data_IF_837468563232
#
_entry.id   IF_837468563232
#
_cell.length_a   1.000
_cell.length_b   1.000
_cell.length_c   1.000
_cell.angle_alpha   90.00
_cell.angle_beta   90.00
_cell.angle_gamma   90.00
#
_symmetry.space_group_name_H-M   'P 1'
#
loop_
_entity.id
_entity.type
_entity.pdbx_description
1 polymer ?
#
# COMPACT_ATOMS: atom_id res chain seq x y z
N UNK A 1 -16.60 3.94 -24.98
CA UNK A 1 -17.36 3.76 -24.09
C UNK A 1 -16.48 3.01 -22.19
N UNK A 2 -16.74 3.60 -21.52
CA UNK A 2 -15.69 3.56 -19.64
C UNK A 2 -17.48 2.59 -19.09
N UNK A 3 -16.69 1.50 -18.98
CA UNK A 3 -17.68 0.58 -17.80
C UNK A 3 -17.01 0.38 -16.73
N UNK A 4 -17.44 0.17 -15.35
CA UNK A 4 -17.33 -0.95 -14.42
C UNK A 4 -17.89 -1.85 -14.05
N UNK A 5 -17.06 -3.04 -14.19
CA UNK A 5 -18.10 -4.27 -13.79
C UNK A 5 -17.27 -4.55 -12.22
N UNK A 6 -18.94 -4.80 -11.43
CA UNK A 6 -18.64 -5.60 -10.11
C UNK A 6 -17.82 -6.89 -10.15
N UNK A 7 -17.12 -6.92 -8.71
CA UNK A 7 -16.76 -7.87 -8.32
C UNK A 7 -18.06 -9.16 -8.24
N UNK A 8 -17.90 -10.40 -8.91
CA UNK A 8 -18.70 -11.52 -8.58
C UNK A 8 -18.09 -12.55 -7.84
N UNK A 9 -17.04 -12.83 -7.70
CA UNK A 9 -15.85 -13.92 -7.28
C UNK A 9 -14.61 -13.49 -6.86
N UNK A 10 -14.34 -14.14 -5.72
CA UNK A 10 -12.30 -13.96 -5.16
C UNK A 10 -11.89 -15.42 -4.95
N UNK A 11 -11.00 -15.91 -5.48
CA UNK A 11 -10.42 -16.87 -4.79
C UNK A 11 -8.90 -16.77 -4.16
N UNK A 12 -9.20 -16.47 -2.71
CA UNK A 12 -7.97 -16.19 -2.55
C UNK A 12 -6.98 -17.14 -2.12
N UNK A 13 -5.37 -16.64 -2.14
CA UNK A 13 -4.78 -17.83 -2.39
C UNK A 13 -3.42 -17.33 -1.08
N UNK A 14 -2.43 -18.40 -0.57
CA UNK A 14 -1.83 -18.10 0.56
C UNK A 14 -0.61 -16.50 0.10
N UNK A 15 -0.54 -16.29 -1.49
CA UNK A 15 0.52 -15.50 -1.82
C UNK A 15 -0.22 -14.10 -2.46
N UNK A 16 -2.08 -14.32 -2.80
CA UNK A 16 -2.64 -13.11 -3.31
C UNK A 16 -3.80 -13.81 -4.01
N UNK A 17 -4.99 -12.89 -4.23
CA UNK A 17 -6.34 -12.97 -4.44
C UNK A 17 -6.30 -13.44 -6.43
N UNK A 18 -7.14 -13.82 -6.63
CA UNK A 18 -8.00 -13.96 -8.02
C UNK A 18 -9.21 -13.57 -7.81
N UNK A 19 -9.09 -12.05 -8.69
CA UNK A 19 -10.28 -11.66 -8.38
C UNK A 19 -11.17 -11.80 -9.91
N UNK A 20 -12.38 -11.95 -10.17
CA UNK A 20 -13.39 -12.25 -11.09
C UNK A 20 -14.57 -10.92 -10.56
N UNK A 21 -14.73 -10.35 -12.23
CA UNK A 21 -15.54 -9.23 -12.44
C UNK A 21 -16.16 -9.28 -13.43
N UNK A 22 -17.59 -9.28 -13.47
CA UNK A 22 -18.51 -9.88 -14.70
C UNK A 22 -19.74 -9.06 -14.70
N UNK A 23 -20.26 -8.00 -15.84
CA UNK A 23 -21.12 -7.65 -16.17
C UNK A 23 -21.49 -7.12 -17.70
N UNK A 24 -23.13 -7.18 -18.10
CA UNK A 24 -23.08 -6.59 -19.26
C UNK A 24 -22.39 -4.92 -19.84
N UNK A 25 -22.50 -4.46 -20.87
CA UNK A 25 -22.40 -3.30 -21.33
C UNK A 25 -22.85 -3.72 -22.89
N UNK A 26 -23.38 -2.28 -23.48
CA UNK A 26 -23.60 -2.23 -24.85
C UNK A 26 -22.39 -1.48 -25.62
N UNK A 27 -21.96 -2.32 -26.84
CA UNK A 27 -20.91 -2.21 -27.70
C UNK A 27 -21.63 -1.35 -28.83
N UNK A 28 -21.26 0.05 -28.74
CA UNK A 28 -21.44 0.90 -29.93
C UNK A 28 -20.21 1.10 -31.32
N UNK A 29 -18.59 1.10 -30.42
CA UNK A 29 -17.86 1.41 -31.68
C UNK A 29 -16.95 0.17 -31.14
N UNK A 30 -17.28 -1.16 -31.08
CA UNK A 30 -16.68 -2.33 -31.00
C UNK A 30 -15.45 -2.45 -30.02
N UNK A 31 -15.17 -1.18 -28.91
CA UNK A 31 -14.20 -1.25 -27.65
C UNK A 31 -15.48 -0.74 -26.76
N UNK A 32 -14.37 -1.74 -25.33
CA UNK A 32 -14.85 -1.39 -23.85
C UNK A 32 -13.57 -1.16 -22.93
N UNK A 33 -14.19 -0.27 -22.30
CA UNK A 33 -13.19 0.44 -21.52
C UNK A 33 -13.80 -0.05 -20.09
N UNK A 34 -12.92 -0.73 -19.50
CA UNK A 34 -12.62 -1.09 -18.28
C UNK A 34 -12.10 -0.66 -17.38
N UNK A 35 -12.53 0.48 -16.29
CA UNK A 35 -11.77 0.94 -15.55
C UNK A 35 -12.17 0.73 -13.84
N UNK A 36 -11.68 1.80 -12.98
CA UNK A 36 -11.21 1.35 -11.36
C UNK A 36 -10.61 -0.32 -11.28
N UNK A 37 -9.37 -0.63 -12.31
CA UNK A 37 -8.72 -2.00 -11.95
C UNK A 37 -8.23 -1.16 -10.39
N UNK A 38 -7.54 -2.27 -9.55
CA UNK A 38 -6.52 -1.83 -8.84
C UNK A 38 -4.83 -2.34 -9.57
N UNK A 39 -4.08 -1.02 -8.63
CA UNK A 39 -2.80 -1.07 -9.27
C UNK A 39 -2.06 -2.16 -9.16
N UNK A 40 -2.35 -2.65 -8.01
CA UNK A 40 -1.93 -3.90 -7.74
C UNK A 40 -2.19 -4.91 -8.34
N UNK A 41 -2.79 -4.90 -8.95
CA UNK A 41 -3.15 -5.91 -9.55
C UNK A 41 -2.05 -6.71 -11.11
N UNK A 42 -1.86 -7.69 -11.34
CA UNK A 42 -0.58 -8.16 -11.60
C UNK A 42 -0.71 -8.19 -13.27
N UNK A 43 -0.09 -7.51 -14.08
CA UNK A 43 -0.69 -7.33 -15.57
C UNK A 43 -0.27 -8.19 -16.14
N UNK A 44 0.56 -9.41 -16.34
CA UNK A 44 0.68 -10.64 -17.34
C UNK A 44 -0.77 -11.47 -16.99
N UNK A 45 -1.48 -11.00 -15.85
CA UNK A 45 -2.53 -12.37 -15.31
C UNK A 45 -3.64 -12.02 -15.41
N UNK A 46 -3.79 -10.81 -16.51
CA UNK A 46 -5.26 -10.36 -16.53
C UNK A 46 -5.87 -11.16 -18.09
N UNK A 47 -6.99 -11.85 -17.99
CA UNK A 47 -8.02 -12.24 -18.79
C UNK A 47 -9.00 -11.88 -19.13
N UNK A 48 -9.34 -11.97 -20.41
CA UNK A 48 -11.09 -11.51 -20.40
C UNK A 48 -11.93 -12.57 -21.30
N UNK A 49 -13.03 -12.12 -21.24
CA UNK A 49 -13.74 -13.35 -21.95
C UNK A 49 -15.04 -12.29 -22.17
N UNK A 50 -15.61 -12.59 -23.61
CA UNK A 50 -16.65 -12.25 -24.10
C UNK A 50 -17.84 -13.32 -24.43
N UNK A 51 -19.12 -13.34 -24.18
CA UNK A 51 -19.95 -14.38 -24.57
C UNK A 51 -20.84 -14.22 -25.74
N UNK A 52 -21.03 -13.37 -25.83
CA UNK A 52 -22.07 -12.62 -27.04
C UNK A 52 -20.76 -11.97 -28.10
N UNK A 53 -19.96 -12.39 -28.84
CA UNK A 53 -18.41 -11.70 -29.39
C UNK A 53 -17.67 -12.38 -29.71
N UNK A 54 -16.54 -11.56 -30.30
CA UNK A 54 -15.28 -12.17 -30.33
C UNK A 54 -14.01 -10.90 -29.91
N UNK A 55 -13.55 -11.62 -28.75
CA UNK A 55 -12.15 -10.76 -28.47
C UNK A 55 -11.20 -10.84 -29.26
N UNK A 56 -10.71 -9.48 -30.26
CA UNK A 56 -9.40 -9.18 -30.83
C UNK A 56 -8.34 -8.87 -30.14
N UNK A 57 -8.30 -7.86 -29.00
CA UNK A 57 -7.34 -6.82 -28.62
C UNK A 57 -7.82 -7.39 -26.91
N UNK A 58 -6.61 -6.96 -25.91
CA UNK A 58 -6.87 -6.62 -24.54
C UNK A 58 -5.53 -6.08 -24.07
N UNK A 59 -5.71 -4.66 -23.86
CA UNK A 59 -4.96 -3.86 -23.77
C UNK A 59 -5.16 -3.01 -22.11
N UNK A 60 -3.93 -3.63 -21.23
CA UNK A 60 -4.05 -2.61 -19.44
C UNK A 60 -2.88 -1.60 -19.74
N UNK A 61 -3.72 -0.39 -19.21
CA UNK A 61 -3.23 1.12 -19.11
C UNK A 61 -3.51 1.26 -17.81
N UNK A 62 -2.90 2.61 -17.58
CA UNK A 62 -2.70 3.67 -16.39
C UNK A 62 -4.23 4.60 -16.81
N UNK A 63 -5.10 4.42 -16.03
CA UNK A 63 -5.91 5.32 -15.53
C UNK A 63 -5.74 6.04 -14.78
N UNK A 64 -4.61 7.55 -14.83
CA UNK A 64 -4.27 8.74 -14.35
C UNK A 64 -5.89 9.70 -14.01
N UNK A 65 -6.16 9.66 -12.68
CA UNK A 65 -6.88 10.56 -11.91
C UNK A 65 -6.22 11.90 -12.71
N UNK A 66 -6.57 12.57 -13.47
CA UNK A 66 -6.16 14.18 -13.43
C UNK A 66 -6.84 14.71 -13.36
N UNK A 67 -6.83 14.83 -11.86
CA UNK A 67 -8.52 16.54 -11.63
C UNK A 67 -7.57 17.43 -11.51
N UNK A 68 -8.35 18.57 -12.41
CA UNK A 68 -7.47 19.93 -12.93
C UNK A 68 -7.03 20.18 -11.56
N UNK A 69 -5.89 20.59 -11.33
CA UNK A 69 -5.38 21.59 -10.53
C UNK A 69 -5.60 23.54 -10.36
N UNK A 70 -6.45 23.20 -11.67
CA UNK A 70 -7.12 24.86 -11.30
C UNK A 70 -8.13 25.41 -10.39
N UNK A 71 -8.63 24.29 -9.48
CA UNK A 71 -9.30 24.84 -8.14
C UNK A 71 -8.72 24.85 -7.44
N UNK A 72 -7.51 23.93 -6.73
CA UNK A 72 -7.07 23.99 -5.88
C UNK A 72 -5.83 24.91 -5.77
N UNK A 73 -5.38 25.73 -6.94
CA UNK A 73 -4.33 26.68 -7.69
C UNK A 73 -5.33 28.14 -7.13
N UNK A 74 -6.45 28.14 -7.54
CA UNK A 74 -7.41 29.24 -7.06
C UNK A 74 -7.11 29.25 -5.86
N UNK A 75 -7.87 28.20 -4.94
CA UNK A 75 -7.99 28.38 -3.28
C UNK A 75 -7.07 28.83 -2.79
N UNK A 76 -5.46 28.08 -3.30
CA UNK A 76 -4.33 28.75 -2.75
C UNK A 76 -3.90 29.98 -2.90
N UNK A 77 -4.39 30.22 -4.12
CA UNK A 77 -3.95 32.18 -4.35
C UNK A 77 -5.02 32.99 -3.32
N UNK A 78 -6.37 31.91 -3.22
CA UNK A 78 -6.81 33.01 -2.39
C UNK A 78 -7.07 32.98 -0.99
N UNK A 79 -5.80 31.87 -0.31
CA UNK A 79 -5.58 32.07 0.78
C UNK A 79 -4.33 33.09 0.73
N UNK A 80 -3.15 33.00 0.03
CA UNK A 80 -2.20 34.11 0.00
C UNK A 80 -2.68 35.42 0.09
N UNK A 81 -3.63 35.77 -0.89
CA UNK A 81 -4.44 37.20 -1.32
C UNK A 81 -5.11 37.90 0.53
N UNK A 82 -5.63 36.98 1.24
CA UNK A 82 -6.12 37.03 2.62
C UNK A 82 -5.02 36.82 3.50
N UNK A 83 -4.20 36.20 3.45
CA UNK A 83 -2.90 36.71 4.25
C UNK A 83 -2.63 38.39 3.75
N UNK A 84 -2.16 38.57 2.71
CA UNK A 84 -1.46 39.67 2.13
C UNK A 84 -2.53 41.00 2.80
N UNK A 85 -3.98 40.75 2.26
CA UNK A 85 -4.95 41.79 3.12
C UNK A 85 -4.30 41.83 4.71
N UNK A 86 -4.85 40.81 5.58
CA UNK A 86 -4.27 40.75 6.98
C UNK A 86 -3.33 41.63 7.61
N UNK A 87 -1.66 41.59 6.84
CA UNK A 87 -0.41 42.07 6.39
C UNK A 87 -0.58 43.40 6.88
N UNK A 88 -1.43 44.31 5.76
CA UNK A 88 -1.79 45.00 5.54
C UNK A 88 -2.78 46.11 6.42
N UNK A 89 -3.54 45.18 7.10
CA UNK A 89 -4.70 45.88 8.07
C UNK A 89 -3.31 45.75 9.46
N UNK A 90 -3.20 44.58 9.64
CA UNK A 90 -2.27 44.70 10.86
C UNK A 90 -1.01 45.69 10.65
N UNK A 91 -0.45 46.05 9.68
CA UNK A 91 0.12 47.41 9.53
C UNK A 91 -0.12 48.68 9.89
N UNK A 92 -1.49 48.84 9.21
CA UNK A 92 -2.33 50.39 9.50
C UNK A 92 -2.63 50.38 10.88
N UNK A 93 -3.40 48.98 11.72
CA UNK A 93 -3.32 49.07 13.20
C UNK A 93 -1.87 49.64 14.20
N UNK A 94 -1.14 49.15 13.94
CA UNK A 94 -0.05 49.45 14.16
C UNK A 94 0.25 50.93 14.12
N UNK A 95 0.27 51.86 12.73
CA UNK A 95 0.43 52.73 12.41
C UNK A 95 -0.49 53.53 13.37
N UNK A 96 -2.07 53.59 13.65
CA UNK A 96 -3.11 53.90 14.42
C UNK A 96 -2.62 53.85 15.79
N UNK A 97 -2.35 53.05 16.32
CA UNK A 97 -1.80 52.75 17.80
C UNK A 97 -0.28 53.28 18.10
N UNK A 98 0.40 53.49 17.24
CA UNK A 98 1.19 54.49 17.27
C UNK A 98 0.90 55.79 17.51
N UNK A 99 -0.02 56.05 16.96
CA UNK A 99 -0.23 57.98 16.41
C UNK A 99 -1.08 57.67 18.03
N UNK A 100 -2.26 57.06 18.59
CA UNK A 100 -2.60 56.60 19.69
C UNK A 100 -1.80 56.88 20.74
N UNK A 101 -0.72 56.65 20.75
CA UNK A 101 0.33 56.33 22.04
C UNK A 101 1.45 57.69 21.95
N UNK A 102 1.37 58.33 20.78
CA UNK A 102 2.15 59.56 20.80
C UNK A 102 0.54 60.60 20.89
N UNK A 103 -0.17 61.08 20.84
CA UNK A 103 -1.73 61.43 21.31
C UNK A 103 -1.58 61.25 22.69
N UNK A 104 -1.95 60.17 23.72
CA UNK A 104 -1.73 60.13 24.86
C UNK A 104 -0.53 60.52 25.37
N UNK A 105 0.96 60.44 24.91
CA UNK A 105 1.86 60.88 25.77
C UNK A 105 2.18 62.78 25.41
N UNK A 106 1.62 63.24 24.77
CA UNK A 106 1.19 64.71 24.81
C UNK A 106 0.09 65.18 25.49
N UNK A 107 -1.04 64.13 26.39
CA UNK A 107 -1.63 64.71 27.48
C UNK A 107 -0.99 64.87 28.42
N UNK A 108 -0.98 65.97 29.13
CA UNK A 108 -0.63 66.71 30.17
C UNK A 108 -0.28 65.57 31.80
N UNK A 109 -0.13 65.15 31.86
CA UNK A 109 0.18 64.55 33.32
C UNK A 109 0.93 65.18 34.31
N UNK A 110 0.18 64.43 35.91
CA UNK A 110 0.94 65.24 36.73
C UNK A 110 2.31 64.26 37.57
N UNK A 111 2.56 65.20 37.80
CA UNK A 111 4.11 64.65 38.24
C UNK A 111 4.24 64.96 39.56
N UNK A 112 4.39 63.97 40.35
CA UNK A 112 4.35 64.54 41.91
C UNK A 112 5.65 65.17 42.51
N UNK A 113 6.65 64.83 41.86
CA UNK A 113 8.22 65.32 42.05
C UNK A 113 8.40 66.66 41.64
N UNK A 114 7.61 67.33 40.58
CA UNK A 114 8.09 68.32 39.80
C UNK A 114 7.06 69.19 40.66
N UNK A 115 6.88 70.91 40.18
CA UNK A 115 6.90 71.85 40.67
C UNK A 115 5.08 72.05 40.59
N UNK A 116 4.63 72.33 41.70
CA UNK A 116 2.71 72.31 41.38
C UNK A 116 2.52 73.05 39.99
N UNK A 117 1.35 72.52 39.36
CA UNK A 117 0.72 73.28 38.07
C UNK A 117 -0.40 74.49 38.57
N UNK A 118 0.25 75.75 37.84
CA UNK A 118 -0.55 77.01 38.40
C UNK A 118 -1.94 77.00 37.56
N UNK A 119 -2.74 78.10 37.84
CA UNK A 119 -3.85 78.01 37.33
C UNK A 119 -3.72 78.38 35.70
N UNK A 120 -2.67 78.67 35.38
CA UNK A 120 -2.52 79.33 33.85
C UNK A 120 -2.02 77.64 33.22
N UNK A 121 -1.42 77.09 33.74
CA UNK A 121 -0.72 75.75 32.96
C UNK A 121 -2.47 74.68 33.64
N UNK A 122 -2.95 74.71 33.83
CA UNK A 122 -4.64 73.97 34.04
C UNK A 122 -5.41 74.10 33.14
N UNK A 123 -5.62 75.50 32.97
CA UNK A 123 -6.01 76.10 32.01
C UNK A 123 -5.65 75.83 30.31
N UNK A 124 -4.15 75.54 30.51
CA UNK A 124 -3.78 75.31 29.09
C UNK A 124 -3.85 73.67 28.98
N UNK A 125 -4.02 72.93 30.08
CA UNK A 125 -4.13 71.54 30.10
C UNK A 125 -5.15 71.39 29.26
N UNK A 126 -6.70 71.63 29.82
CA UNK A 126 -7.63 71.53 29.76
C UNK A 126 -7.95 72.03 28.05
N UNK A 127 -7.21 73.25 27.85
CA UNK A 127 -7.00 73.52 26.09
C UNK A 127 -6.56 72.74 24.97
N UNK A 128 -5.70 72.05 25.66
CA UNK A 128 -5.10 71.02 24.65
C UNK A 128 -5.65 69.55 24.78
N UNK A 129 -6.29 69.19 26.41
CA UNK A 129 -7.19 67.95 26.12
C UNK A 129 -8.38 68.14 25.14
N UNK A 130 -9.47 69.67 24.98
CA UNK A 130 -10.33 69.54 24.37
C UNK A 130 -9.81 69.64 22.50
N UNK A 131 -8.39 69.65 22.55
CA UNK A 131 -8.38 69.74 21.10
C UNK A 131 -7.88 68.74 20.31
N UNK A 132 -7.27 68.08 21.63
CA UNK A 132 -6.67 66.31 21.47
C UNK A 132 -7.93 65.26 21.48
N UNK A 133 -9.44 65.43 21.93
CA UNK A 133 -10.48 64.81 22.62
C UNK A 133 -10.93 64.03 20.76
N UNK A 134 -10.96 65.36 19.77
CA UNK A 134 -11.32 64.46 18.75
C UNK A 134 -10.51 63.83 18.19
N UNK A 135 -8.89 64.23 18.19
CA UNK A 135 -8.68 63.76 17.60
C UNK A 135 -8.58 61.92 17.92
N UNK A 136 -8.20 61.65 19.23
CA UNK A 136 -8.17 60.52 20.46
C UNK A 136 -9.63 59.81 19.51
N UNK A 137 -11.05 60.29 19.81
CA UNK A 137 -12.25 59.36 19.32
C UNK A 137 -11.92 58.80 17.91
N UNK A 138 -10.87 59.87 16.82
CA UNK A 138 -11.43 59.77 15.53
C UNK A 138 -10.45 57.92 15.45
N UNK A 139 -8.86 58.27 16.26
CA UNK A 139 -8.29 57.46 16.11
C UNK A 139 -8.77 56.02 16.54
N UNK A 140 -9.70 56.17 17.57
CA UNK A 140 -10.31 55.51 18.43
C UNK A 140 -11.72 54.52 17.65
N UNK A 141 -12.48 55.41 16.64
CA UNK A 141 -13.25 54.87 15.93
C UNK A 141 -12.26 54.09 14.60
N UNK A 142 -10.99 54.95 14.01
CA UNK A 142 -10.27 54.01 13.11
C UNK A 142 -10.14 52.92 13.66
N UNK A 143 -9.48 52.19 14.48
CA UNK A 143 -8.75 51.18 15.28
C UNK A 143 -9.85 49.91 15.35
N UNK A 144 -11.08 50.94 15.62
CA UNK A 144 -12.44 49.97 16.17
C UNK A 144 -12.83 49.45 14.20
N UNK A 145 -12.86 49.77 13.35
CA UNK A 145 -12.62 49.49 12.33
C UNK A 145 -11.80 48.32 12.04
N UNK A 146 -10.92 48.82 11.57
CA UNK A 146 -9.67 47.94 11.43
C UNK A 146 -9.37 46.94 12.05
N UNK A 147 -10.27 46.62 13.12
CA UNK A 147 -9.94 45.61 14.20
C UNK A 147 -11.01 44.28 13.70
N UNK A 148 -12.24 45.02 13.80
CA UNK A 148 -13.35 44.49 12.62
C UNK A 148 -12.86 43.46 11.66
N UNK A 149 -12.19 44.34 10.72
CA UNK A 149 -11.49 43.99 9.43
C UNK A 149 -10.85 42.96 8.99
N UNK A 150 -9.94 42.99 10.17
CA UNK A 150 -9.13 41.77 10.82
C UNK A 150 -9.74 40.33 11.20
N UNK A 151 -10.68 41.14 12.13
CA UNK A 151 -11.63 39.96 12.71
C UNK A 151 -12.36 38.96 11.05
N UNK A 152 -13.13 40.01 10.10
CA UNK A 152 -13.61 39.33 9.30
C UNK A 152 -12.45 38.37 8.30
N UNK A 153 -11.46 39.09 7.69
CA UNK A 153 -10.30 38.29 7.21
C UNK A 153 -9.85 37.13 8.25
N UNK A 154 -9.68 37.28 9.40
CA UNK A 154 -9.63 35.67 10.19
C UNK A 154 -10.83 35.07 10.25
N UNK A 155 -12.02 35.66 10.07
CA UNK A 155 -12.58 34.36 9.49
C UNK A 155 -12.62 33.97 8.41
N UNK A 156 -12.52 34.37 7.61
CA UNK A 156 -12.30 34.15 5.96
C UNK A 156 -10.97 33.33 5.85
N UNK A 157 -9.97 33.22 6.93
CA UNK A 157 -8.73 32.91 6.19
C UNK A 157 -9.38 31.12 7.12
N UNK A 158 -9.90 31.01 7.95
CA UNK A 158 -10.39 29.80 8.77
C UNK A 158 -11.27 29.14 7.88
N UNK A 159 -12.37 29.85 7.12
CA UNK A 159 -13.18 29.06 6.17
C UNK A 159 -12.44 28.35 5.02
N UNK A 160 -11.21 29.60 4.35
CA UNK A 160 -10.79 28.71 3.53
C UNK A 160 -9.45 27.88 3.50
N UNK A 161 -9.12 27.51 5.28
CA UNK A 161 -8.14 26.46 5.70
C UNK A 161 -9.41 25.38 6.00
N UNK A 162 -10.52 25.16 6.26
CA UNK A 162 -11.52 24.41 6.26
C UNK A 162 -11.81 23.75 5.39
N UNK A 163 -12.20 24.59 4.04
CA UNK A 163 -12.53 24.31 2.86
C UNK A 163 -10.98 23.25 2.49
N UNK A 164 -9.88 23.75 2.60
CA UNK A 164 -8.89 22.77 1.87
C UNK A 164 -8.46 21.87 3.01
N UNK A 165 -9.21 21.65 4.30
CA UNK A 165 -9.13 20.50 4.87
C UNK A 165 -9.50 19.37 4.74
N UNK A 166 -10.94 19.78 4.27
CA UNK A 166 -12.04 18.93 4.31
C UNK A 166 -12.02 18.39 2.85
N UNK A 167 -11.55 18.98 1.90
CA UNK A 167 -10.82 18.48 0.35
C UNK A 167 -10.03 17.57 0.90
N UNK A 168 -8.90 17.69 1.63
CA UNK A 168 -7.50 16.89 1.79
C UNK A 168 -8.65 14.97 2.55
N UNK A 169 -9.03 15.59 3.35
CA UNK A 169 -9.52 14.02 4.01
C UNK A 169 -10.45 13.19 3.15
N UNK A 170 -10.41 11.60 3.48
CA UNK A 170 -10.27 10.41 3.03
C UNK A 170 -10.72 10.19 1.16
N UNK A 171 -11.90 10.99 0.83
CA UNK A 171 -12.23 11.14 -0.72
C UNK A 171 -10.81 11.00 -1.70
N UNK A 172 -10.05 11.90 -1.08
CA UNK A 172 -8.89 12.34 -2.13
C UNK A 172 -7.83 11.02 -2.04
N UNK A 173 -7.55 10.32 -1.29
CA UNK A 173 -6.61 9.15 -1.78
C UNK A 173 -7.13 8.48 -2.55
N UNK A 174 -8.21 8.28 -2.53
CA UNK A 174 -9.21 7.40 -3.47
C UNK A 174 -9.17 7.61 -5.19
N UNK A 175 -9.15 8.99 -4.91
CA UNK A 175 -9.57 9.68 -5.91
C UNK A 175 -7.83 10.37 -6.91
N UNK A 176 -6.77 9.80 -5.90
CA UNK A 176 -5.71 10.45 -6.47
C UNK A 176 -4.96 8.98 -6.51
N UNK A 177 -5.38 8.06 -6.34
CA UNK A 177 -4.62 6.53 -6.53
C UNK A 177 -4.89 5.98 -8.22
N UNK A 178 -3.31 6.49 -8.68
CA UNK A 178 -3.65 5.59 -9.88
C UNK A 178 -4.35 4.06 -9.89
N UNK A 179 -5.25 4.19 -11.19
CA UNK A 179 -5.86 2.99 -11.08
C UNK A 179 -5.25 2.46 -12.25
N UNK A 180 -5.57 1.00 -13.06
CA UNK A 180 -5.89 0.74 -14.12
C UNK A 180 -6.84 0.59 -14.76
N UNK A 181 -7.06 0.51 -16.11
CA UNK A 181 -7.74 0.79 -17.27
C UNK A 181 -7.63 -0.70 -18.62
N UNK A 182 -8.78 -1.12 -18.44
CA UNK A 182 -8.81 -2.66 -19.45
C UNK A 182 -9.47 -1.93 -20.45
N UNK A 183 -8.39 -1.65 -22.23
CA UNK A 183 -9.19 -1.54 -23.28
C UNK A 183 -9.31 -2.52 -23.76
N UNK A 184 -10.81 -3.16 -24.18
CA UNK A 184 -10.91 -4.47 -24.87
C UNK A 184 -11.51 -3.87 -26.29
N UNK A 185 -10.86 -4.76 -27.16
CA UNK A 185 -11.25 -4.74 -28.78
C UNK A 185 -12.31 -5.99 -28.75
N UNK A 186 -13.61 -5.96 -29.07
CA UNK A 186 -14.50 -6.43 -29.01
C UNK A 186 -15.13 -6.52 -30.22
N UNK A 187 -15.65 -7.35 -31.09
CA UNK A 187 -16.41 -7.72 -32.38
C UNK A 187 -17.95 -8.06 -32.07
N UNK A 188 -18.65 -7.27 -31.76
CA UNK A 188 -20.10 -7.87 -31.77
C UNK A 188 -20.87 -6.60 -32.12
N UNK A 189 -21.99 -6.55 -32.18
CA UNK A 189 -23.32 -5.62 -31.82
C UNK A 189 -24.18 -5.62 -31.13
N UNK A 190 -24.62 -4.98 -30.16
CA UNK A 190 -25.80 -4.49 -28.68
C UNK A 190 -24.84 -5.04 -27.61
N UNK A 191 -25.62 -5.48 -26.74
CA UNK A 191 -25.39 -5.93 -25.44
C UNK A 191 -24.57 -7.45 -25.16
N UNK A 192 -23.54 -7.29 -24.74
CA UNK A 192 -22.61 -8.30 -24.73
C UNK A 192 -21.65 -8.17 -22.90
N UNK A 193 -21.94 -9.50 -22.37
CA UNK A 193 -21.53 -9.93 -21.61
C UNK A 193 -19.97 -10.07 -21.27
N UNK A 194 -19.08 -9.21 -20.59
CA UNK A 194 -17.86 -9.48 -20.76
C UNK A 194 -17.32 -9.74 -18.87
N UNK A 195 -16.24 -10.80 -19.10
CA UNK A 195 -15.57 -11.14 -17.92
C UNK A 195 -14.34 -11.04 -17.55
N UNK A 196 -14.14 -10.71 -16.58
CA UNK A 196 -12.50 -10.32 -16.48
C UNK A 196 -11.70 -10.71 -15.24
N UNK A 197 -10.70 -11.49 -15.58
CA UNK A 197 -10.18 -12.08 -14.37
C UNK A 197 -8.81 -11.79 -13.78
N UNK A 198 -8.14 -11.58 -12.91
CA UNK A 198 -7.05 -11.25 -13.17
C UNK A 198 -6.34 -11.40 -11.52
N UNK A 199 -5.12 -11.85 -10.86
CA UNK A 199 -4.59 -11.74 -9.74
C UNK A 199 -4.17 -10.46 -9.25
N UNK A 200 -4.25 -10.26 -7.90
CA UNK A 200 -3.74 -9.07 -6.84
C UNK A 200 -3.45 -9.73 -6.06
N UNK A 201 -2.29 -8.86 -5.58
CA UNK A 201 -1.20 -9.18 -4.07
C UNK A 201 -2.06 -7.99 -3.01
N UNK A 202 -1.67 -8.38 -2.20
CA UNK A 202 -2.38 -7.33 -1.12
C UNK A 202 -3.59 -8.17 -0.84
N UNK A 203 -3.96 -9.49 -0.45
CA UNK A 203 -4.74 -10.45 -0.27
C UNK A 203 -4.06 -11.86 0.59
N UNK A 204 -3.96 -12.19 1.08
CA UNK A 204 -3.98 -13.65 1.78
C UNK A 204 -4.87 -14.25 2.46
N UNK A 205 -4.76 -15.89 2.66
CA UNK A 205 -5.55 -16.37 3.81
C UNK A 205 -4.31 -17.37 4.16
N UNK A 206 -4.84 -18.23 5.35
CA UNK A 206 -4.31 -19.16 6.16
C UNK A 206 -5.78 -19.50 6.58
N UNK A 207 -5.32 -20.74 6.91
CA UNK A 207 -6.33 -22.01 7.95
C UNK A 207 -5.99 -21.56 9.28
N UNK A 208 -6.75 -21.51 10.33
CA UNK A 208 -6.97 -21.74 11.28
C UNK A 208 -7.98 -23.04 12.21
N UNK A 209 -7.03 -24.33 13.15
CA UNK A 209 -7.86 -25.35 12.84
C UNK A 209 -8.09 -25.03 14.57
N UNK A 210 -9.14 -25.92 14.78
CA UNK A 210 -9.59 -25.68 16.57
C UNK A 210 -10.12 -27.03 16.35
N UNK A 211 -9.33 -28.13 17.48
CA UNK A 211 -10.33 -28.93 17.62
C UNK A 211 -10.80 -29.22 18.74
N UNK A 212 -12.39 -29.71 19.08
CA UNK A 212 -12.52 -30.01 20.37
C UNK A 212 -13.55 -31.65 20.38
N UNK A 213 -12.30 -31.74 21.52
CA UNK A 213 -12.69 -33.72 21.95
C UNK A 213 -14.09 -33.33 22.91
N UNK A 214 -14.46 -34.43 22.57
CA UNK A 214 -15.40 -34.76 24.02
C UNK A 214 -14.64 -35.58 25.28
N UNK A 215 -15.30 -35.36 26.77
CA UNK A 215 -14.56 -35.55 27.95
C UNK A 215 -13.62 -36.80 27.88
N UNK A 216 -14.09 -37.99 27.42
CA UNK A 216 -13.63 -39.33 27.14
C UNK A 216 -12.35 -39.40 25.89
N UNK A 217 -12.49 -38.20 24.81
CA UNK A 217 -11.34 -38.83 23.95
C UNK A 217 -12.27 -39.61 22.78
N UNK A 218 -13.35 -39.96 22.84
CA UNK A 218 -13.89 -40.70 21.63
C UNK A 218 -13.86 -40.18 20.65
N UNK A 219 -14.46 -39.10 20.42
CA UNK A 219 -15.14 -38.41 19.51
C UNK A 219 -14.54 -37.21 19.51
N UNK A 220 -13.72 -36.45 18.46
CA UNK A 220 -14.02 -34.68 18.14
C UNK A 220 -14.35 -34.40 16.78
N UNK A 221 -14.57 -33.03 17.07
CA UNK A 221 -15.30 -32.11 16.00
C UNK A 221 -13.66 -31.12 15.54
N UNK A 222 -13.09 -31.08 14.42
CA UNK A 222 -12.34 -30.30 13.65
C UNK A 222 -12.88 -29.29 13.43
N UNK A 223 -12.75 -27.79 13.91
CA UNK A 223 -13.81 -26.86 12.92
C UNK A 223 -12.39 -26.00 11.97
N UNK A 224 -12.42 -26.00 10.80
CA UNK A 224 -11.76 -25.27 9.93
C UNK A 224 -12.35 -23.61 10.07
N UNK A 225 -11.06 -22.77 10.49
CA UNK A 225 -11.46 -21.09 9.82
C UNK A 225 -10.59 -20.79 9.17
N UNK A 226 -11.36 -19.64 8.34
CA UNK A 226 -10.31 -19.36 7.16
C UNK A 226 -10.11 -17.87 7.61
N UNK A 227 -8.64 -17.60 7.43
CA UNK A 227 -8.18 -15.96 8.96
C UNK A 227 -8.01 -15.19 6.56
N UNK A 228 -8.48 -14.12 6.84
CA UNK A 228 -8.28 -13.29 5.47
C UNK A 228 -8.11 -12.19 5.81
N UNK A 229 -6.51 -11.56 5.00
CA UNK A 229 -6.17 -10.17 5.42
C UNK A 229 -6.00 -9.71 4.12
N UNK A 230 -6.65 -8.21 3.78
CA UNK A 230 -7.13 -7.53 2.63
C UNK A 230 -6.47 -6.21 2.81
N UNK A 231 -5.69 -6.07 1.77
CA UNK A 231 -4.97 -4.64 1.20
C UNK A 231 -5.12 -4.31 -0.28
N UNK A 232 -6.44 -4.85 -0.72
CA UNK A 232 -5.97 -4.54 -2.32
C UNK A 232 -6.62 -3.18 -2.74
N UNK A 233 -7.29 -2.59 -2.03
CA UNK A 233 -8.15 -1.39 -2.45
C UNK A 233 -9.36 -1.93 -2.71
N UNK A 234 -9.94 -2.83 -3.42
CA UNK A 234 -10.93 -3.49 -3.51
C UNK A 234 -12.16 -4.03 -2.13
N UNK A 235 -13.34 -3.57 -2.80
CA UNK A 235 -14.62 -4.28 -2.52
C UNK A 235 -15.00 -5.85 -2.04
N UNK A 236 -14.99 -6.34 -1.38
CA UNK A 236 -15.45 -7.63 -1.43
C UNK A 236 -16.72 -7.79 -0.67
N UNK A 237 -17.52 -6.95 -0.35
CA UNK A 237 -19.18 -7.32 0.15
C UNK A 237 -19.54 -7.87 -0.94
N UNK A 238 -20.38 -8.68 -0.47
CA UNK A 238 -21.75 -9.42 -0.80
C UNK A 238 -21.10 -10.24 -2.20
N UNK A 239 -19.62 -10.90 -2.21
CA UNK A 239 -18.81 -11.41 -2.91
C UNK A 239 -18.86 -12.78 -2.50
N UNK A 240 -19.19 -13.50 -3.56
CA UNK A 240 -18.27 -15.13 -3.56
C UNK A 240 -17.22 -15.22 -3.26
N UNK A 241 -16.41 -15.87 -2.10
CA UNK A 241 -15.27 -15.86 -1.54
C UNK A 241 -14.99 -17.60 -1.67
N UNK A 242 -13.88 -18.24 -2.48
CA UNK A 242 -13.32 -19.24 -2.42
C UNK A 242 -11.89 -19.77 -1.58
N UNK A 243 -11.40 -20.60 -1.17
CA UNK A 243 -9.95 -20.43 -0.43
C UNK A 243 -9.48 -21.81 -1.82
N UNK A 244 -7.76 -21.40 -1.80
CA UNK A 244 -7.15 -22.16 -2.50
C UNK A 244 -6.00 -22.40 -1.53
N UNK A 245 -5.20 -23.44 -1.10
CA UNK A 245 -4.50 -23.88 -0.60
C UNK A 245 -2.78 -23.86 -1.43
N UNK A 246 -3.22 -24.12 -2.50
CA UNK A 246 -1.94 -23.41 -3.70
C UNK A 246 -1.94 -22.09 -3.69
N UNK A 247 -0.55 -21.71 -3.86
CA UNK A 247 -0.19 -20.32 -4.47
C UNK A 247 -0.47 -19.77 -5.68
N UNK A 248 -1.21 -18.68 -5.78
CA UNK A 248 -1.07 -17.61 -6.59
C UNK A 248 -0.80 -17.83 -7.95
N UNK A 249 0.46 -17.28 -7.60
CA UNK A 249 1.93 -17.10 -8.42
C UNK A 249 2.80 -19.07 -8.59
N UNK A 250 2.11 -19.60 -9.58
CA UNK A 250 2.81 -20.66 -9.33
C UNK A 250 4.48 -20.28 -10.35
N UNK A 251 5.43 -20.09 -9.47
CA UNK A 251 7.26 -20.01 -10.24
C UNK A 251 7.53 -21.15 -10.77
N UNK A 252 7.90 -21.15 -11.97
CA UNK A 252 7.82 -22.61 -12.95
C UNK A 252 9.63 -22.55 -12.89
N UNK A 253 10.16 -23.48 -12.33
CA UNK A 253 11.29 -23.54 -12.60
C UNK A 253 11.83 -24.28 -14.10
N UNK A 254 12.79 -24.12 -14.85
CA UNK A 254 12.81 -24.43 -15.93
C UNK A 254 13.33 -25.58 -15.85
N UNK A 255 12.38 -26.86 -16.75
CA UNK A 255 12.72 -27.85 -16.41
C UNK A 255 14.30 -28.61 -16.87
N UNK A 256 15.05 -29.19 -15.90
CA UNK A 256 16.39 -29.16 -16.25
C UNK A 256 15.96 -30.84 -17.41
N UNK A 257 16.45 -30.36 -18.40
CA UNK A 257 16.66 -31.70 -19.69
C UNK A 257 17.54 -32.51 -19.35
N UNK A 258 17.18 -34.07 -18.85
CA UNK A 258 18.46 -34.99 -19.07
C UNK A 258 19.12 -35.04 -20.24
N UNK A 259 20.53 -34.99 -20.03
CA UNK A 259 21.78 -35.17 -21.51
C UNK A 259 21.58 -36.54 -21.86
N UNK A 260 20.88 -36.97 -23.30
CA UNK A 260 21.36 -37.57 -23.33
C UNK A 260 22.60 -37.81 -24.29
N UNK A 261 23.15 -39.16 -23.80
CA UNK A 261 24.54 -39.75 -23.64
C UNK A 261 24.07 -41.17 -24.55
N UNK A 262 25.00 -40.96 -25.73
CA UNK A 262 24.98 -42.32 -26.45
C UNK A 262 26.27 -42.91 -25.85
N UNK A 263 25.84 -44.42 -25.33
CA UNK A 263 26.69 -45.18 -24.56
C UNK A 263 26.15 -46.85 -23.92
N UNK A 264 26.83 -47.63 -23.65
CA UNK A 264 26.22 -48.64 -23.32
C UNK A 264 25.42 -48.72 -22.43
N UNK A 265 24.17 -49.75 -22.31
CA UNK A 265 22.55 -49.66 -21.43
C UNK A 265 23.61 -49.24 -19.99
N UNK A 266 22.89 -48.02 -19.47
CA UNK A 266 22.93 -47.93 -17.90
C UNK A 266 21.83 -48.86 -16.90
N UNK A 267 22.34 -49.58 -16.13
CA UNK A 267 21.45 -49.74 -15.15
C UNK A 267 19.95 -49.15 -14.33
N UNK A 268 19.57 -49.49 -14.42
CA UNK A 268 18.09 -48.38 -13.83
C UNK A 268 18.36 -47.49 -12.53
N UNK A 269 18.01 -46.41 -12.34
CA UNK A 269 18.49 -45.55 -11.33
C UNK A 269 17.59 -46.51 -10.18
N UNK A 270 17.59 -46.93 -8.94
CA UNK A 270 16.82 -47.47 -7.74
C UNK A 270 15.65 -46.18 -7.74
N UNK A 271 14.58 -46.56 -8.08
CA UNK A 271 13.48 -45.77 -7.56
C UNK A 271 13.84 -45.66 -6.04
N UNK A 272 13.88 -44.20 -5.35
CA UNK A 272 13.57 -44.06 -3.86
C UNK A 272 12.72 -44.59 -2.91
N UNK A 273 11.26 -45.05 -3.74
CA UNK A 273 10.36 -45.17 -3.59
C UNK A 273 10.62 -46.35 -1.91
N UNK A 274 10.39 -45.91 -1.06
CA UNK A 274 10.02 -46.30 0.16
C UNK A 274 8.77 -47.29 0.69
N UNK A 275 8.41 -48.45 1.01
CA UNK A 275 6.81 -48.40 1.22
C UNK A 275 6.69 -47.40 2.38
N UNK A 276 5.32 -47.21 2.62
CA UNK A 276 4.68 -46.51 3.73
C UNK A 276 4.88 -47.72 5.08
N UNK A 277 5.52 -46.86 6.46
CA UNK A 277 5.61 -48.04 7.35
C UNK A 277 4.15 -47.96 7.58
N UNK A 278 3.53 -49.45 8.26
CA UNK A 278 2.41 -49.73 8.67
C UNK A 278 1.75 -49.18 9.97
N UNK A 279 3.25 -48.75 11.49
CA UNK A 279 2.49 -48.28 12.22
C UNK A 279 2.90 -46.40 12.73
N UNK A 280 2.23 -46.10 13.50
CA UNK A 280 2.53 -44.73 13.99
C UNK A 280 3.50 -44.31 14.21
N UNK A 281 4.43 -45.12 15.19
CA UNK A 281 6.00 -44.66 15.64
C UNK A 281 6.75 -45.06 14.28
N UNK A 282 6.63 -45.70 13.50
CA UNK A 282 7.19 -45.35 11.80
C UNK A 282 7.10 -43.99 11.17
N UNK A 283 5.51 -43.41 11.15
CA UNK A 283 5.09 -42.34 10.53
C UNK A 283 6.04 -41.57 11.21
N UNK A 284 6.04 -41.32 12.45
CA UNK A 284 6.00 -40.01 13.63
C UNK A 284 7.46 -40.79 14.61
N UNK A 285 9.02 -40.99 13.92
CA UNK A 285 9.75 -41.29 14.76
C UNK A 285 10.54 -39.86 15.92
N UNK A 286 10.53 -40.34 17.12
CA UNK A 286 10.90 -39.63 18.10
C UNK A 286 12.28 -39.22 18.11
N UNK A 287 13.02 -39.62 17.02
CA UNK A 287 14.35 -39.78 17.24
C UNK A 287 14.96 -39.64 15.10
N UNK A 288 15.03 -38.30 14.31
CA UNK A 288 15.08 -38.59 13.23
C UNK A 288 16.51 -38.75 12.21
N UNK A 289 17.04 -39.58 13.27
CA UNK A 289 18.66 -39.72 12.98
C UNK A 289 19.42 -41.35 13.04
N UNK A 290 18.42 -42.07 14.06
CA UNK A 290 18.56 -43.65 14.10
C UNK A 290 17.94 -44.17 12.95
N UNK A 291 16.86 -43.56 12.30
CA UNK A 291 16.40 -44.97 10.89
C UNK A 291 17.66 -44.55 9.78
N UNK A 292 18.50 -43.97 10.05
CA UNK A 292 19.78 -43.88 8.41
C UNK A 292 20.69 -44.81 9.23
N UNK A 293 20.98 -45.32 10.42
CA UNK A 293 21.96 -45.91 10.38
C UNK A 293 21.38 -47.40 10.50
N UNK A 294 20.46 -48.14 11.01
CA UNK A 294 19.68 -50.12 11.01
C UNK A 294 19.68 -50.00 9.62
N UNK A 295 19.98 -49.70 8.98
CA UNK A 295 19.68 -50.43 7.03
C UNK A 295 20.78 -50.36 5.92
N UNK A 296 21.63 -49.21 6.58
CA UNK A 296 22.82 -49.17 6.12
C UNK A 296 24.03 -50.69 6.33
N UNK A 297 23.83 -51.04 7.39
CA UNK A 297 23.94 -52.64 7.97
C UNK A 297 23.39 -53.74 7.35
N UNK A 298 22.02 -53.56 7.39
CA UNK A 298 21.36 -55.03 6.62
C UNK A 298 21.70 -54.83 5.16
N UNK A 299 22.26 -53.49 4.27
CA UNK A 299 22.26 -53.35 3.12
C UNK A 299 23.19 -53.64 2.38
N UNK A 300 24.66 -53.83 3.21
CA UNK A 300 25.67 -54.22 3.09
C UNK A 300 25.54 -55.92 3.26
N UNK A 301 25.14 -56.79 4.49
CA UNK A 301 24.62 -57.90 4.21
C UNK A 301 23.88 -58.65 3.29
N UNK A 302 23.19 -58.10 2.78
CA UNK A 302 22.52 -58.52 1.19
C UNK A 302 23.42 -58.81 0.14
N UNK A 303 24.41 -57.92 0.01
CA UNK A 303 25.73 -57.42 -1.30
C UNK A 303 26.95 -58.39 -0.73
N UNK A 304 27.27 -58.93 0.19
CA UNK A 304 28.13 -59.85 0.69
C UNK A 304 27.58 -61.34 0.14
N UNK A 305 26.42 -61.96 0.17
CA UNK A 305 25.75 -63.13 -0.14
C UNK A 305 26.14 -63.24 -1.43
N UNK A 306 26.08 -62.94 -2.70
CA UNK A 306 26.08 -62.60 -3.68
C UNK A 306 27.42 -62.62 -4.85
N UNK A 307 28.81 -62.94 -4.22
CA UNK A 307 30.03 -62.58 -4.74
C UNK A 307 30.76 -63.99 -4.03
N UNK A 308 31.49 -64.98 -4.84
CA UNK A 308 32.18 -65.91 -5.44
C UNK A 308 32.30 -66.22 -6.49
N UNK A 309 33.24 -66.19 -7.10
CA UNK A 309 34.33 -66.86 -7.77
C UNK A 309 34.98 -65.85 -9.06
N UNK A 310 36.33 -65.70 -9.05
CA UNK A 310 37.50 -65.66 -9.63
C UNK A 310 37.84 -64.84 -10.21
N UNK A 311 38.79 -63.61 -10.00
CA UNK A 311 40.32 -63.18 -10.79
C UNK A 311 40.35 -62.43 -11.44
N UNK A 312 41.99 -61.85 -11.50
CA UNK A 312 42.56 -61.20 -12.43
C UNK A 312 42.55 -59.63 -12.03
N UNK A 313 43.47 -58.65 -11.30
CA UNK A 313 43.68 -57.45 -11.58
C UNK A 313 44.40 -57.22 -12.87
N UNK A 314 44.09 -56.23 -12.94
CA UNK A 314 45.27 -55.38 -13.83
C UNK A 314 45.75 -53.70 -13.24
N UNK A 315 46.85 -53.09 -13.25
CA UNK A 315 47.09 -52.30 -12.81
C UNK A 315 46.75 -50.78 -13.44
N UNK A 316 46.50 -49.84 -12.31
CA UNK A 316 46.04 -48.88 -13.02
C UNK A 316 47.09 -47.83 -12.41
N UNK A 317 48.19 -47.70 -12.37
CA UNK A 317 49.03 -46.20 -12.41
C UNK A 317 48.96 -45.44 -13.44
N UNK A 318 47.82 -44.61 -13.26
CA UNK A 318 48.33 -43.29 -14.18
C UNK A 318 47.34 -42.54 -13.95
N UNK A 319 47.68 -41.12 -13.64
CA UNK A 319 46.99 -39.78 -13.89
C UNK A 319 45.95 -39.50 -12.21
N UNK A 320 46.69 -38.29 -11.24
CA UNK A 320 46.26 -37.91 -10.55
C UNK A 320 46.23 -36.36 -11.11
N UNK A 321 44.62 -36.21 -11.48
CA UNK A 321 44.71 -34.63 -11.44
C UNK A 321 44.74 -34.11 -9.75
N UNK A 322 44.61 -32.46 -9.82
CA UNK A 322 45.30 -32.32 -9.04
C UNK A 322 43.65 -31.78 -8.07
N UNK A 323 44.02 -31.68 -6.23
CA UNK A 323 43.60 -31.76 -5.72
C UNK A 323 42.81 -30.48 -5.29
N UNK A 324 41.09 -30.27 -4.93
CA UNK A 324 40.17 -29.34 -4.55
C UNK A 324 40.74 -28.39 -3.50
N UNK A 325 41.20 -27.02 -3.15
CA UNK A 325 41.32 -26.92 -2.36
C UNK A 325 39.92 -26.44 -1.40
N UNK A 326 40.30 -26.68 0.29
CA UNK A 326 39.43 -26.71 1.87
C UNK A 326 38.41 -25.65 1.62
N UNK A 327 37.20 -25.87 2.21
CA UNK A 327 36.56 -24.28 2.55
C UNK A 327 37.02 -23.94 3.75
N UNK A 328 37.93 -23.67 3.79
CA UNK A 328 38.04 -22.17 5.01
C UNK A 328 38.80 -20.63 4.21
N UNK A 329 37.71 -19.68 4.18
CA UNK A 329 37.95 -18.57 4.18
C UNK A 329 37.02 -17.76 2.99
N UNK A 330 36.07 -17.27 4.06
CA UNK A 330 35.28 -15.72 3.63
C UNK A 330 35.55 -14.68 4.45
N UNK A 331 35.88 -14.08 4.16
CA UNK A 331 35.79 -12.83 4.88
C UNK A 331 34.18 -11.89 5.43
N UNK A 332 34.28 -11.76 6.39
CA UNK A 332 32.82 -11.10 6.68
C UNK A 332 33.12 -9.49 5.63
N UNK A 333 31.30 -9.39 5.58
CA UNK A 333 31.41 -7.94 5.53
C UNK A 333 31.58 -6.72 6.73
N UNK A 334 32.11 -5.55 6.39
CA UNK A 334 32.13 -4.77 7.43
C UNK A 334 30.96 -3.87 7.76
N UNK A 335 30.67 -3.49 8.61
CA UNK A 335 29.55 -2.59 8.76
C UNK A 335 29.72 -0.87 8.29
N UNK A 336 28.65 -0.47 8.02
CA UNK A 336 28.48 0.95 7.13
C UNK A 336 28.54 2.32 8.24
N UNK A 337 29.23 3.47 7.88
CA UNK A 337 29.45 4.09 9.12
C UNK A 337 28.54 4.88 9.00
N UNK A 338 28.29 5.59 10.25
CA UNK A 338 27.27 6.31 11.13
C UNK A 338 26.95 7.70 10.46
#
# INVERSE_FOLDING_TARGET
MTVELPIVGVTVHPDGAIVRRRGRCDIQEGRVRVHRLPLLLEPGTVRAAVREGTLRDVRLDFDLPFDDRGDAVAEQVAVVENLAAQARVDAEIAHVDAMRALARGLAPGFDPEGPAPTAASLEGWAALDAALDPWLEALDARARELQREREELGRRAQSLRWALQSRSDESLWRRWMPTRRLDLAVEAAGSVEVEVSYAIVGARWSPAYAVDFDRDLSRGRLTMRALVGQATGEDWSDVEVAFASVPCRRVVDLPELASMKLGTAAPPKPTGWRPLPDDLDGLFPTDPVSVLATENERSMMDQESGAFLDDEKPDVSSRRGPPMPSPDAMPMPSPAPM
#
